data_IF_630259890491
#
_entry.id   IF_630259890491
#
_cell.length_a   1.000
_cell.length_b   1.000
_cell.length_c   1.000
_cell.angle_alpha   90.00
_cell.angle_beta   90.00
_cell.angle_gamma   90.00
#
_symmetry.space_group_name_H-M   'P 1'
#
loop_
_entity.id
_entity.type
_entity.pdbx_description
1 polymer ?
#
# COMPACT_ATOMS: atom_id res chain seq x y z
N UNK A 1 -4.59 4.18 1.69
CA UNK A 1 -3.53 4.18 1.67
C UNK A 1 -2.65 4.73 2.85
N UNK A 2 -1.59 5.87 2.25
CA UNK A 2 -0.79 6.48 3.10
C UNK A 2 -1.32 7.98 2.89
N UNK A 3 -1.15 9.03 3.54
CA UNK A 3 -1.61 10.05 2.97
C UNK A 3 -0.83 11.18 4.06
N UNK A 4 0.09 12.30 3.42
CA UNK A 4 0.71 13.19 4.27
C UNK A 4 -0.18 14.11 4.96
N UNK A 5 0.18 14.79 6.13
CA UNK A 5 -0.50 15.93 6.93
C UNK A 5 -1.09 17.28 6.08
N UNK A 6 -0.73 17.30 5.63
CA UNK A 6 -1.18 18.04 4.00
C UNK A 6 -2.16 17.99 3.32
N UNK A 7 -2.54 16.57 3.42
CA UNK A 7 -3.71 16.49 2.76
C UNK A 7 -4.84 16.00 4.04
N UNK A 8 -5.02 16.49 5.12
CA UNK A 8 -5.59 16.35 6.48
C UNK A 8 -6.85 16.65 6.23
N UNK A 9 -7.44 18.01 5.36
CA UNK A 9 -8.65 18.10 5.19
C UNK A 9 -9.57 18.24 3.42
N UNK A 10 -8.55 16.58 2.93
CA UNK A 10 -9.78 16.53 2.04
C UNK A 10 -11.10 15.65 2.82
N UNK A 11 -12.43 15.87 2.39
CA UNK A 11 -13.04 15.52 2.41
C UNK A 11 -13.12 13.28 2.70
N UNK A 12 -13.49 12.90 3.90
CA UNK A 12 -13.84 11.46 4.22
C UNK A 12 -15.60 10.86 3.43
N UNK A 13 -15.11 10.87 2.49
CA UNK A 13 -16.29 10.61 1.52
C UNK A 13 -16.37 9.79 -0.05
N UNK A 14 -17.35 8.65 -0.28
CA UNK A 14 -16.77 7.65 -1.46
C UNK A 14 -16.45 8.37 -2.62
N UNK A 15 -15.76 8.02 -3.01
CA UNK A 15 -15.14 8.15 -4.25
C UNK A 15 -13.75 9.30 -4.04
N UNK A 16 -14.06 10.34 -3.21
CA UNK A 16 -12.99 11.15 -3.18
C UNK A 16 -12.02 11.24 -2.74
N UNK A 17 -11.42 9.99 -2.16
CA UNK A 17 -9.62 9.44 -2.17
C UNK A 17 -9.19 8.55 -3.23
N UNK A 18 -10.47 8.56 -4.10
CA UNK A 18 -9.51 7.31 -5.06
C UNK A 18 -8.70 7.82 -5.96
N UNK A 19 -8.83 9.44 -6.78
CA UNK A 19 -8.09 10.01 -7.49
C UNK A 19 -6.37 10.14 -6.56
N UNK A 20 -6.09 9.83 -5.28
CA UNK A 20 -5.27 9.69 -4.52
C UNK A 20 -4.26 8.49 -4.38
N UNK A 21 -4.92 7.48 -4.69
CA UNK A 21 -4.74 6.04 -4.32
C UNK A 21 -5.42 5.38 -3.11
N UNK A 22 -5.76 6.20 -2.65
CA UNK A 22 -6.88 5.63 -1.76
C UNK A 22 -8.32 5.64 -1.46
N UNK A 23 -8.71 4.65 -0.74
CA UNK A 23 -10.22 4.32 -0.91
C UNK A 23 -10.49 4.32 0.65
N UNK A 24 -11.94 4.78 0.77
CA UNK A 24 -12.72 5.25 2.27
C UNK A 24 -12.79 3.95 3.06
N UNK A 25 -13.12 2.61 2.23
CA UNK A 25 -13.19 1.62 3.38
C UNK A 25 -14.47 1.64 4.10
N UNK A 26 -13.59 1.05 5.44
CA UNK A 26 -14.63 1.18 6.84
C UNK A 26 -14.05 2.48 7.64
N UNK A 27 -13.79 3.63 6.98
CA UNK A 27 -13.76 4.81 7.80
C UNK A 27 -12.67 4.83 8.50
N UNK A 28 -11.85 3.62 9.11
CA UNK A 28 -10.71 3.32 9.32
C UNK A 28 -9.48 4.60 9.46
N UNK A 29 -9.58 5.30 10.24
CA UNK A 29 -8.45 6.19 10.32
C UNK A 29 -7.34 6.43 11.11
N UNK A 30 -6.54 5.99 10.87
CA UNK A 30 -4.60 5.64 11.87
C UNK A 30 -4.27 6.73 11.68
N UNK A 31 -3.67 7.64 12.68
CA UNK A 31 -2.49 8.70 12.59
C UNK A 31 -1.18 8.14 13.05
N UNK A 32 -0.33 9.02 12.11
CA UNK A 32 1.32 8.55 12.58
C UNK A 32 1.94 9.43 13.17
N UNK A 33 2.76 10.15 14.08
CA UNK A 33 3.51 11.38 14.16
C UNK A 33 4.82 11.94 13.11
N UNK A 34 5.36 12.28 13.13
CA UNK A 34 6.71 13.02 12.84
C UNK A 34 7.96 11.92 13.18
N UNK A 35 7.22 11.24 14.12
CA UNK A 35 8.47 10.30 14.26
C UNK A 35 8.20 8.91 14.08
N UNK A 36 7.36 8.83 13.34
CA UNK A 36 7.12 7.52 12.49
C UNK A 36 7.46 7.83 11.29
N UNK A 37 7.89 6.50 10.42
CA UNK A 37 8.39 6.43 8.72
C UNK A 37 7.13 5.57 8.54
N UNK A 38 6.16 6.72 7.27
CA UNK A 38 5.49 5.72 5.96
C UNK A 38 6.11 4.24 5.55
N UNK A 39 7.35 4.03 5.18
CA UNK A 39 7.89 2.98 4.94
C UNK A 39 7.91 1.70 5.85
N UNK A 40 7.83 2.36 7.44
CA UNK A 40 7.47 1.59 8.41
C UNK A 40 6.07 0.44 8.23
N UNK A 41 5.49 2.08 8.59
CA UNK A 41 3.92 1.27 8.17
C UNK A 41 3.72 0.56 7.08
N UNK A 42 4.11 0.86 5.79
CA UNK A 42 3.96 0.33 4.90
C UNK A 42 4.29 -1.22 4.59
N UNK A 43 6.06 -1.74 5.32
CA UNK A 43 6.31 -2.26 6.03
C UNK A 43 5.11 -3.63 6.73
N UNK A 44 4.67 -3.21 7.56
CA UNK A 44 3.64 -3.61 8.36
C UNK A 44 2.07 -4.03 7.88
N UNK A 45 1.91 -3.39 7.12
CA UNK A 45 1.01 -3.50 6.23
C UNK A 45 0.88 -4.69 5.17
N UNK A 46 2.02 -4.56 4.17
CA UNK A 46 2.15 -5.73 3.49
C UNK A 46 2.51 -6.96 3.99
N UNK A 47 3.05 -6.95 5.43
CA UNK A 47 2.83 -8.31 6.06
C UNK A 47 1.91 -9.03 6.75
N UNK A 48 0.90 -7.92 7.31
CA UNK A 48 -0.15 -8.32 7.91
C UNK A 48 -1.08 -9.03 6.11
N UNK A 49 -0.89 -8.47 4.90
CA UNK A 49 -1.69 -8.76 3.73
C UNK A 49 -0.99 -10.40 3.51
N UNK A 50 0.35 -10.47 3.58
CA UNK A 50 1.24 -11.57 3.27
C UNK A 50 0.62 -12.64 4.21
N UNK A 51 0.36 -12.26 5.39
CA UNK A 51 -0.25 -13.53 6.52
C UNK A 51 -1.61 -13.47 6.02
N UNK A 52 -2.63 -12.70 6.18
CA UNK A 52 -3.77 -12.47 5.67
C UNK A 52 -4.25 -13.20 4.25
N UNK A 53 -3.51 -13.72 3.46
CA UNK A 53 -3.52 -14.27 2.44
C UNK A 53 -4.36 -15.30 2.43
N UNK A 54 -5.61 -15.73 1.78
CA UNK A 54 -6.31 -16.99 1.86
C UNK A 54 -6.19 -17.91 1.11
N UNK A 55 -4.90 -17.63 0.16
CA UNK A 55 -3.80 -18.36 -0.70
C UNK A 55 -4.70 -18.69 -2.01
N UNK A 56 -5.77 -18.35 -2.58
CA UNK A 56 -6.74 -18.51 -3.88
C UNK A 56 -6.00 -18.02 -5.15
N UNK A 57 -5.87 -16.88 -5.04
CA UNK A 57 -5.11 -16.18 -6.15
C UNK A 57 -3.67 -16.09 -6.35
N UNK A 58 -2.65 -16.34 -7.13
CA UNK A 58 -1.31 -16.57 -7.03
C UNK A 58 -1.11 -14.89 -6.74
N UNK A 59 -1.66 -13.94 -7.61
CA UNK A 59 -1.30 -12.34 -7.64
C UNK A 59 -1.56 -12.25 -6.22
N UNK A 60 -2.55 -12.09 -5.39
CA UNK A 60 -1.59 -11.77 -3.63
C UNK A 60 -1.06 -12.88 -2.70
N UNK A 61 -1.40 -14.18 -3.23
CA UNK A 61 -0.43 -15.06 -1.86
C UNK A 61 0.98 -14.55 -2.44
N UNK A 62 1.42 -14.76 -3.90
CA UNK A 62 2.79 -14.55 -4.07
C UNK A 62 3.12 -13.03 -4.28
N UNK A 63 2.10 -12.36 -4.76
CA UNK A 63 2.35 -10.99 -4.99
C UNK A 63 2.89 -10.05 -3.32
N UNK A 64 2.42 -10.45 -2.56
CA UNK A 64 2.44 -9.68 -1.13
C UNK A 64 3.70 -10.53 -0.54
N UNK A 65 3.47 -11.39 -0.55
CA UNK A 65 5.07 -11.81 -0.25
C UNK A 65 6.69 -11.49 -1.40
N UNK A 66 6.44 -11.11 -2.48
CA UNK A 66 7.24 -10.35 -3.27
C UNK A 66 7.81 -9.52 -3.11
N UNK A 67 6.38 -8.56 -2.95
CA UNK A 67 6.91 -7.17 -2.52
C UNK A 67 7.01 -6.92 -1.26
N UNK A 68 7.24 -7.58 0.14
CA UNK A 68 7.36 -8.00 1.03
C UNK A 68 9.09 -7.67 1.10
N UNK A 69 9.45 -8.67 0.60
CA UNK A 69 10.91 -8.83 0.22
C UNK A 69 11.66 -7.43 -0.47
N UNK A 70 11.03 -7.19 -1.68
CA UNK A 70 11.44 -5.75 -2.65
C UNK A 70 11.59 -4.67 -1.47
N UNK A 71 10.24 -4.33 -0.35
CA UNK A 71 10.58 -3.00 0.17
C UNK A 71 11.36 -3.36 1.26
N UNK A 72 11.52 -4.61 1.62
CA UNK A 72 12.87 -4.58 2.83
C UNK A 72 13.68 -4.45 2.62
N UNK A 73 14.32 -4.18 1.36
CA UNK A 73 15.39 -3.79 0.66
C UNK A 73 16.21 -1.86 1.14
N UNK A 74 16.79 -1.64 1.02
CA UNK A 74 17.72 -0.08 1.44
C UNK A 74 16.51 0.66 0.26
N UNK A 75 16.72 0.04 -0.92
CA UNK A 75 16.46 0.98 -2.14
C UNK A 75 15.48 -0.09 -2.76
N UNK A 76 14.79 0.48 -3.22
CA UNK A 76 13.10 -0.36 -3.30
C UNK A 76 13.39 -0.01 -5.23
N UNK A 77 13.18 -0.96 -5.90
CA UNK A 77 12.74 -1.43 -7.17
C UNK A 77 11.88 -0.97 -7.23
N UNK A 78 11.14 0.47 -7.77
CA UNK A 78 10.33 1.16 -8.03
C UNK A 78 9.95 0.47 -9.42
N UNK A 79 10.00 0.19 -10.87
CA UNK A 79 9.55 0.19 -11.68
C UNK A 79 9.17 -1.40 -11.11
N UNK A 80 9.55 -2.33 -10.90
CA UNK A 80 9.01 -3.52 -10.40
C UNK A 80 8.17 -3.40 -9.65
N UNK A 81 8.37 -3.02 -8.23
CA UNK A 81 6.86 -2.44 -7.59
C UNK A 81 5.72 -2.12 -8.06
N UNK A 82 5.85 -1.51 -9.25
CA UNK A 82 4.38 -0.72 -9.72
C UNK A 82 4.23 -1.91 -10.51
N UNK A 83 4.81 -2.73 -11.39
CA UNK A 83 4.31 -3.88 -12.43
C UNK A 83 3.99 -4.79 -11.37
N UNK A 84 4.19 -5.21 -10.80
CA UNK A 84 3.71 -6.29 -9.38
C UNK A 84 2.61 -5.43 -8.97
N UNK A 85 2.72 -4.47 -8.61
CA UNK A 85 1.39 -3.66 -8.01
C UNK A 85 0.02 -3.62 -8.75
N UNK A 86 0.60 -3.50 -10.30
CA UNK A 86 -0.66 -3.59 -10.78
C UNK A 86 -1.01 -4.76 -11.35
N UNK A 87 -0.15 -5.72 -11.32
CA UNK A 87 -0.56 -7.16 -11.70
C UNK A 87 -1.59 -7.52 -10.66
N UNK A 88 -1.54 -7.65 -8.97
CA UNK A 88 -2.22 -7.66 -7.70
C UNK A 88 -3.22 -7.00 -7.95
N UNK A 89 -3.56 -5.46 -8.50
CA UNK A 89 -4.57 -5.08 -8.42
C UNK A 89 -5.49 -5.49 -9.65
N UNK A 90 -5.19 -5.99 -10.50
CA UNK A 90 -5.97 -6.38 -11.95
C UNK A 90 -6.53 -8.03 -11.77
N UNK A 91 -5.41 -8.68 -11.29
CA UNK A 91 -6.33 -10.23 -11.32
C UNK A 91 -6.48 -10.81 -9.51
N UNK A 92 -6.12 -9.90 -8.77
CA UNK A 92 -6.76 -10.69 -7.70
C UNK A 92 -8.08 -10.92 -7.34
N UNK A 93 -8.37 -11.89 -6.72
CA UNK A 93 -10.26 -12.48 -7.05
C UNK A 93 -11.18 -11.33 -5.93
N UNK A 94 -10.61 -10.97 -5.13
CA UNK A 94 -11.10 -9.90 -3.94
C UNK A 94 -10.64 -8.94 -3.48
N UNK A 95 -10.64 -7.73 -2.33
CA UNK A 95 -10.30 -6.62 -2.47
C UNK A 95 -9.22 -6.47 -1.42
N UNK A 96 -8.95 -7.48 -0.44
CA UNK A 96 -7.85 -7.61 -0.17
C UNK A 96 -6.67 -7.85 -1.19
N UNK A 97 -6.43 -8.66 -1.84
CA UNK A 97 -5.52 -8.50 -2.93
C UNK A 97 -5.54 -7.30 -3.56
N UNK A 98 -6.08 -7.13 -4.29
CA UNK A 98 -6.47 -5.74 -4.85
C UNK A 98 -5.94 -4.58 -4.10
N UNK A 99 -6.33 -4.57 -2.76
CA UNK A 99 -5.97 -3.34 -2.23
C UNK A 99 -4.26 -3.72 -1.35
N UNK A 100 -4.04 -4.42 -1.14
CA UNK A 100 -2.76 -5.11 -1.23
C UNK A 100 -1.59 -3.59 -1.06
N UNK A 101 -0.95 -4.07 -2.72
CA UNK A 101 -0.42 -2.89 -2.75
C UNK A 101 -0.33 -1.24 -2.45
N UNK A 102 -1.81 -0.71 -1.97
CA UNK A 102 -1.89 0.55 -1.95
C UNK A 102 -0.89 0.99 -0.89
N UNK A 103 -0.12 0.60 0.29
CA UNK A 103 0.88 1.39 0.85
C UNK A 103 2.13 1.51 0.56
N UNK A 104 2.46 0.39 -0.78
CA UNK A 104 4.00 0.37 -1.14
C UNK A 104 3.00 1.62 -2.19
N UNK A 105 2.52 1.66 -2.83
CA UNK A 105 2.10 2.98 -4.34
C UNK A 105 1.83 4.33 -3.12
N UNK A 106 1.81 4.26 -2.08
CA UNK A 106 1.86 5.45 -1.12
C UNK A 106 2.59 5.88 -0.70
N UNK A 107 3.48 5.44 0.21
CA UNK A 107 4.92 5.79 0.27
C UNK A 107 5.79 6.31 -0.72
N UNK A 108 5.77 5.47 -2.20
CA UNK A 108 6.42 5.84 -3.67
C UNK A 108 5.57 7.18 -4.08
N UNK A 109 4.33 7.21 -3.68
CA UNK A 109 3.89 8.75 -4.36
C UNK A 109 4.53 9.42 -3.69
N UNK A 110 4.27 9.79 -2.00
CA UNK A 110 3.92 10.86 -0.95
C UNK A 110 5.30 11.35 -0.35
N UNK A 111 5.87 10.24 -0.51
CA UNK A 111 7.34 9.98 0.80
C UNK A 111 8.28 9.37 0.22
N UNK A 112 8.74 9.82 -0.81
CA UNK A 112 9.68 9.51 -2.11
C UNK A 112 10.91 9.48 -1.22
N UNK A 113 11.12 10.77 -0.37
CA UNK A 113 12.65 10.86 -0.12
C UNK A 113 12.48 9.73 0.93
N UNK A 114 11.84 8.83 1.75
CA UNK A 114 11.76 7.54 2.79
C UNK A 114 12.57 6.77 1.60
N UNK A 115 12.68 6.44 0.54
CA UNK A 115 12.74 4.95 -0.21
C UNK A 115 14.22 5.58 -1.45
N UNK A 116 14.86 6.66 -0.98
CA UNK A 116 15.78 6.67 -2.02
C UNK A 116 17.12 6.68 -1.34
#
# INVERSE_FOLDING_TARGET
GILPAAMGDIPLDFDTLNQYGCFIGSAAIVIFSDEDRATTAAKNLIKFFSEESCGQCTPCRVGTAKALKLIEKKKWDQPLLKELSQAMMDASICGLGQAAPNPVLSVMKYFPNEIT
#
